data_IF_929438371267
#
_entry.id   IF_929438371267
#
_cell.length_a   1.000
_cell.length_b   1.000
_cell.length_c   1.000
_cell.angle_alpha   90.00
_cell.angle_beta   90.00
_cell.angle_gamma   90.00
#
_symmetry.space_group_name_H-M   'P 1'
#
loop_
_entity.id
_entity.type
_entity.pdbx_description
1 polymer ?
#
# COMPACT_ATOMS: atom_id res chain seq x y z
N UNK A 1 4.28 28.64 10.16
CA UNK A 1 5.41 27.28 9.63
C UNK A 1 5.12 26.31 10.76
N UNK A 2 4.33 25.00 10.58
CA UNK A 2 4.17 24.05 11.68
C UNK A 2 5.20 23.55 11.56
N UNK A 3 6.16 23.26 12.89
CA UNK A 3 7.21 22.77 13.42
C UNK A 3 7.25 21.20 13.35
N UNK A 4 5.84 20.58 13.33
CA UNK A 4 5.17 19.26 13.18
C UNK A 4 5.39 18.70 11.86
N UNK A 5 5.00 19.53 10.72
CA UNK A 5 5.85 18.84 9.79
C UNK A 5 6.98 18.43 9.01
N UNK A 6 7.92 19.10 10.14
CA UNK A 6 9.45 18.33 9.52
C UNK A 6 9.81 17.25 9.97
N UNK A 7 8.95 16.72 10.87
CA UNK A 7 9.46 15.57 11.24
C UNK A 7 9.65 14.38 10.85
N UNK A 8 10.33 13.12 10.87
CA UNK A 8 10.11 12.07 9.77
C UNK A 8 9.47 11.05 10.58
N UNK A 9 8.76 11.53 11.79
CA UNK A 9 7.72 10.56 12.47
C UNK A 9 6.45 10.97 11.83
N UNK A 10 5.85 12.43 11.48
CA UNK A 10 4.89 12.43 11.05
C UNK A 10 4.14 11.97 10.18
N UNK A 11 4.92 11.11 8.76
CA UNK A 11 4.22 10.38 8.48
C UNK A 11 3.71 9.50 8.87
N UNK A 12 4.23 8.32 9.85
CA UNK A 12 3.89 7.74 10.64
C UNK A 12 2.50 8.12 10.99
N UNK A 13 2.86 9.13 11.73
CA UNK A 13 1.71 9.55 12.64
C UNK A 13 0.43 9.50 11.82
N UNK A 14 -0.05 10.49 10.94
CA UNK A 14 -1.06 10.19 9.84
C UNK A 14 -1.24 8.52 9.49
N UNK A 15 -0.10 8.15 9.61
CA UNK A 15 -0.85 6.47 8.83
C UNK A 15 -1.26 5.42 9.99
N UNK A 16 -0.84 5.84 11.33
CA UNK A 16 -1.48 5.18 12.18
C UNK A 16 -3.25 6.10 12.65
N UNK A 17 -2.90 7.36 12.43
CA UNK A 17 -4.15 8.13 12.52
C UNK A 17 -5.18 7.45 11.07
N UNK A 18 -4.63 7.21 10.03
CA UNK A 18 -5.38 6.81 9.00
C UNK A 18 -5.89 5.44 9.73
N UNK A 19 -5.18 4.41 10.13
CA UNK A 19 -5.66 3.13 10.52
C UNK A 19 -7.03 3.22 12.04
N UNK A 20 -6.48 4.10 12.88
CA UNK A 20 -7.49 4.18 13.71
C UNK A 20 -8.96 4.87 13.27
N UNK A 21 -9.03 5.55 11.96
CA UNK A 21 -10.26 6.16 11.63
C UNK A 21 -10.66 4.61 10.88
N UNK A 22 -9.98 3.69 10.06
CA UNK A 22 -10.86 3.01 9.53
C UNK A 22 -11.77 1.86 10.40
N UNK A 23 -10.23 1.87 11.94
CA UNK A 23 -11.60 1.30 12.79
C UNK A 23 -13.04 1.95 13.77
N UNK A 24 -12.96 3.21 13.36
CA UNK A 24 -14.20 3.76 13.56
C UNK A 24 -15.11 3.85 12.58
N UNK A 25 -14.81 3.65 11.43
CA UNK A 25 -15.69 3.80 10.40
C UNK A 25 -15.58 5.00 10.01
N UNK A 26 -14.69 6.04 9.86
CA UNK A 26 -14.64 7.30 9.41
C UNK A 26 -13.44 7.58 8.01
N UNK A 27 -14.12 6.89 7.15
CA UNK A 27 -13.75 6.57 6.19
C UNK A 27 -13.05 7.65 5.22
N UNK A 28 -13.93 8.86 5.28
CA UNK A 28 -13.19 10.33 5.00
C UNK A 28 -11.80 10.89 5.26
N UNK A 29 -11.93 10.20 6.57
CA UNK A 29 -10.66 11.01 7.86
C UNK A 29 -9.69 9.87 7.11
N UNK A 30 -9.67 8.96 7.36
CA UNK A 30 -8.76 7.61 7.29
C UNK A 30 -8.25 7.85 5.62
N UNK A 31 -8.84 8.05 4.48
CA UNK A 31 -8.46 8.58 2.99
C UNK A 31 -7.42 10.11 3.37
N UNK A 32 -8.06 11.03 4.35
CA UNK A 32 -7.00 12.22 4.43
C UNK A 32 -6.02 11.98 5.44
N UNK A 33 -5.93 10.90 6.19
CA UNK A 33 -4.51 11.06 7.07
C UNK A 33 -3.51 10.26 6.45
N UNK A 34 -4.13 9.16 5.31
CA UNK A 34 -3.19 8.56 4.26
C UNK A 34 -2.58 9.20 3.66
N UNK A 35 -3.28 10.19 2.82
CA UNK A 35 -2.78 10.75 1.58
C UNK A 35 -1.51 12.25 2.41
N UNK A 36 -2.20 12.42 3.57
CA UNK A 36 -1.40 13.31 3.88
C UNK A 36 -0.02 12.56 4.80
N UNK A 37 0.19 11.44 4.89
CA UNK A 37 1.30 10.88 5.11
C UNK A 37 1.46 10.55 4.07
N UNK A 38 1.40 10.17 2.85
CA UNK A 38 1.94 10.05 1.31
C UNK A 38 2.94 11.46 1.22
N UNK A 39 1.87 12.76 1.43
CA UNK A 39 2.53 13.58 1.28
C UNK A 39 3.97 13.95 1.95
N UNK A 40 3.86 14.12 2.95
CA UNK A 40 5.10 14.04 4.39
C UNK A 40 6.22 12.64 3.90
N UNK A 41 5.47 11.46 3.62
CA UNK A 41 6.96 11.01 3.36
C UNK A 41 7.68 11.63 2.40
N UNK A 42 7.30 11.84 1.29
CA UNK A 42 7.73 12.73 -0.08
C UNK A 42 8.46 13.99 0.39
N UNK A 43 8.33 14.98 1.55
CA UNK A 43 8.89 15.86 1.52
C UNK A 43 10.14 15.21 2.20
N UNK A 44 10.07 14.04 3.42
CA UNK A 44 11.33 13.82 4.15
C UNK A 44 12.18 12.46 3.81
N UNK A 45 11.82 12.28 2.33
CA UNK A 45 12.80 11.30 1.34
C UNK A 45 13.35 10.03 2.20
N UNK A 46 11.44 9.71 2.52
CA UNK A 46 12.34 8.36 3.13
C UNK A 46 12.30 7.01 2.92
N UNK A 47 13.33 6.15 2.58
CA UNK A 47 13.80 5.32 2.35
C UNK A 47 12.52 3.57 2.96
N UNK A 48 11.69 3.81 2.99
CA UNK A 48 11.11 2.57 3.27
C UNK A 48 9.81 2.38 2.63
N UNK A 49 8.95 0.97 3.39
CA UNK A 49 7.62 1.02 2.75
C UNK A 49 6.15 1.57 3.11
N UNK A 50 6.62 2.71 3.78
CA UNK A 50 5.34 3.52 4.20
C UNK A 50 4.59 3.78 3.64
N UNK A 51 4.63 4.37 2.21
CA UNK A 51 4.16 4.90 1.46
C UNK A 51 3.19 3.78 0.38
N UNK A 52 3.73 2.98 0.30
CA UNK A 52 3.00 1.72 -0.44
C UNK A 52 2.43 1.49 0.61
N UNK A 53 2.49 1.11 1.85
CA UNK A 53 1.26 0.48 3.23
C UNK A 53 0.38 1.49 2.97
N UNK A 54 0.53 2.46 2.82
CA UNK A 54 -0.86 3.75 2.66
C UNK A 54 -1.67 4.06 1.54
N UNK A 55 -0.98 3.04 0.61
CA UNK A 55 -1.43 2.84 -0.88
C UNK A 55 -2.32 1.87 -0.85
N UNK A 56 -2.02 0.94 -0.08
CA UNK A 56 -2.34 -0.64 0.04
C UNK A 56 -3.91 0.01 0.81
N UNK A 57 -3.74 0.23 1.96
CA UNK A 57 -4.71 1.04 2.38
C UNK A 57 -5.88 1.39 1.58
N UNK A 58 -5.28 3.19 1.78
CA UNK A 58 -6.63 3.47 0.32
C UNK A 58 -7.10 2.58 -0.84
N UNK A 59 -5.99 1.84 -1.10
CA UNK A 59 -6.85 0.25 -2.05
C UNK A 59 -7.70 -0.36 -1.61
N UNK A 60 -7.57 -0.62 -0.14
CA UNK A 60 -8.64 -0.83 0.65
C UNK A 60 -10.38 -0.33 0.74
N UNK A 61 -9.91 0.75 1.01
CA UNK A 61 -10.84 1.83 1.28
C UNK A 61 -12.06 1.59 0.07
N UNK A 62 -11.23 1.95 -1.26
CA UNK A 62 -12.02 1.87 -2.36
C UNK A 62 -12.40 0.78 -2.61
N UNK A 63 -12.06 -0.44 -2.60
CA UNK A 63 -12.27 -1.29 -2.79
C UNK A 63 -14.13 -1.69 -1.83
N UNK A 64 -13.74 -1.39 -0.40
CA UNK A 64 -15.30 -1.37 0.79
C UNK A 64 -16.44 -0.21 -0.20
N UNK A 65 -15.81 0.72 -0.92
CA UNK A 65 -16.95 1.54 -1.75
C UNK A 65 -17.52 1.04 -2.81
N UNK A 66 -17.17 -0.09 -3.38
CA UNK A 66 -17.01 -0.86 -4.35
C UNK A 66 -16.45 -0.05 -5.94
N UNK A 67 -15.40 0.61 -5.69
CA UNK A 67 -14.47 1.69 -6.66
C UNK A 67 -13.34 0.84 -7.26
N UNK A 68 -13.73 -0.21 -7.86
CA UNK A 68 -12.83 -1.07 -8.27
C UNK A 68 -11.43 -0.57 -9.03
N UNK A 69 -11.83 0.00 -9.67
CA UNK A 69 -11.13 1.05 -10.83
C UNK A 69 -10.05 2.17 -9.94
N UNK A 70 -10.36 3.22 -8.88
CA UNK A 70 -9.82 3.25 -8.00
C UNK A 70 -8.78 2.42 -6.71
N UNK A 71 -9.33 1.36 -6.65
CA UNK A 71 -8.81 0.19 -5.60
C UNK A 71 -7.86 -0.42 -6.28
N UNK A 72 -8.00 -0.62 -7.59
CA UNK A 72 -6.76 -0.93 -8.85
C UNK A 72 -5.63 0.27 -8.88
N UNK A 73 -5.94 1.38 -9.08
CA UNK A 73 -5.05 2.72 -8.95
C UNK A 73 -3.90 2.88 -7.97
N UNK A 74 -4.76 2.54 -6.75
CA UNK A 74 -4.38 2.65 -5.71
C UNK A 74 -3.25 1.84 -5.53
N UNK A 75 -3.75 0.23 -5.97
CA UNK A 75 -2.95 -0.77 -5.40
C UNK A 75 -1.58 -0.95 -6.51
N UNK A 76 -1.68 -0.33 -7.39
CA UNK A 76 -0.89 0.10 -8.64
C UNK A 76 0.79 0.95 -7.96
N UNK A 77 -0.02 1.36 -7.60
CA UNK A 77 0.74 3.01 -6.99
C UNK A 77 1.18 2.61 -5.64
N UNK A 78 0.60 1.46 -4.63
CA UNK A 78 1.80 0.95 -4.23
C UNK A 78 2.90 -0.13 -4.13
N UNK A 79 2.61 -0.90 -5.70
CA UNK A 79 3.72 -1.78 -6.32
C UNK A 79 4.89 -0.58 -6.73
N UNK A 80 4.04 0.26 -7.18
CA UNK A 80 5.48 1.07 -7.41
C UNK A 80 6.04 1.83 -6.56
N UNK A 81 5.40 2.33 -5.56
CA UNK A 81 6.00 2.67 -4.10
C UNK A 81 6.66 1.78 -3.46
N UNK A 82 7.01 1.01 -3.86
CA UNK A 82 7.35 -0.56 -2.58
C UNK A 82 9.14 -0.38 -3.18
N UNK A 83 9.46 -0.51 -1.95
CA UNK A 83 11.01 -0.69 -1.89
C UNK A 83 11.45 -2.13 -1.34
N UNK A 84 12.41 -2.85 -1.89
CA UNK A 84 12.47 -4.07 -2.34
C UNK A 84 13.39 -4.21 -1.25
N UNK A 85 14.58 -3.27 -0.06
CA UNK A 85 14.64 -3.50 0.66
C UNK A 85 14.49 -2.31 2.35
N UNK A 86 12.99 -2.28 1.71
CA UNK A 86 12.51 -1.42 2.84
C UNK A 86 11.88 -2.48 4.19
N UNK A 87 11.50 -1.95 4.74
CA UNK A 87 10.49 -2.40 5.81
C UNK A 87 9.50 -3.26 5.29
N UNK A 88 8.97 -4.38 5.94
CA UNK A 88 7.35 -4.93 5.80
C UNK A 88 7.23 -5.48 4.53
N UNK A 89 8.45 -6.31 4.04
CA UNK A 89 8.82 -7.32 3.11
C UNK A 89 7.17 -8.12 2.39
N UNK A 90 6.85 -8.14 3.13
CA UNK A 90 5.53 -8.93 2.99
C UNK A 90 4.33 -8.10 2.25
N UNK A 91 4.72 -7.29 2.61
CA UNK A 91 3.75 -6.15 1.91
C UNK A 91 3.26 -6.44 0.19
N UNK A 92 4.43 -6.47 -0.27
CA UNK A 92 4.85 -6.55 -1.94
C UNK A 92 3.73 -8.24 -2.23
N UNK A 93 3.18 -8.91 -1.27
CA UNK A 93 2.56 -9.82 -1.54
C UNK A 93 1.14 -9.46 -1.32
N UNK A 94 1.02 -8.54 -0.37
CA UNK A 94 -0.29 -8.33 0.01
C UNK A 94 -1.28 -7.45 -1.36
N UNK A 95 0.06 -6.67 -1.50
CA UNK A 95 -0.35 -5.63 -3.39
C UNK A 95 -0.79 -6.74 -4.14
N UNK A 96 -0.32 -7.26 -4.60
CA UNK A 96 -0.27 -8.08 -6.15
C UNK A 96 -1.52 -9.14 -6.09
N UNK A 97 -1.72 -9.37 -4.67
CA UNK A 97 -2.95 -10.54 -4.29
C UNK A 97 -3.97 -9.54 -4.73
N UNK A 98 -3.95 -8.38 -3.73
CA UNK A 98 -5.03 -7.16 -3.86
C UNK A 98 -5.53 -7.02 -5.50
N UNK A 99 -4.15 -6.74 -6.09
CA UNK A 99 -4.68 -6.43 -7.67
C UNK A 99 -5.29 -7.57 -8.31
N UNK A 100 -4.75 -8.57 -8.37
CA UNK A 100 -5.03 -9.80 -8.62
C UNK A 100 -7.08 -9.99 -8.45
N UNK A 101 -7.11 -9.80 -7.21
CA UNK A 101 -8.32 -10.12 -6.55
C UNK A 101 -9.55 -9.07 -7.37
N UNK A 102 -8.76 -7.12 -7.31
CA UNK A 102 -9.42 -6.27 -7.98
C UNK A 102 -9.77 -6.82 -9.57
N UNK A 103 -8.80 -7.05 -10.21
CA UNK A 103 -9.06 -7.39 -11.30
C UNK A 103 -9.89 -8.52 -11.79
N UNK A 104 -10.36 -9.69 -11.17
CA UNK A 104 -11.15 -11.05 -10.52
C UNK A 104 -12.28 -10.14 -10.78
N UNK A 105 -12.80 -9.60 -9.82
CA UNK A 105 -14.17 -8.61 -9.36
C UNK A 105 -14.55 -7.66 -10.80
N UNK A 106 -13.09 -7.52 -11.33
CA UNK A 106 -13.79 -6.18 -12.63
C UNK A 106 -14.25 -7.41 -14.03
N UNK A 107 -13.38 -8.42 -13.42
CA UNK A 107 -13.82 -9.95 -15.13
C UNK A 107 -12.68 -9.79 -15.44
N UNK A 108 -11.63 -9.04 -15.53
CA UNK A 108 -10.32 -9.40 -15.99
C UNK A 108 -9.42 -10.63 -15.65
N UNK A 109 -10.37 -11.67 -15.47
CA UNK A 109 -9.42 -12.71 -15.09
C UNK A 109 -7.99 -13.04 -15.65
N UNK A 110 -8.35 -13.10 -16.84
CA UNK A 110 -6.38 -13.41 -17.47
C UNK A 110 -5.20 -12.53 -17.16
N UNK A 111 -5.47 -10.86 -16.61
CA UNK A 111 -4.78 -10.45 -15.88
C UNK A 111 -4.44 -10.24 -15.21
N UNK A 112 -5.85 -10.76 -14.09
CA UNK A 112 -5.08 -11.62 -12.56
C UNK A 112 -4.84 -12.77 -12.50
N UNK A 113 -4.59 -13.58 -13.69
CA UNK A 113 -3.89 -14.66 -13.60
C UNK A 113 -2.55 -14.59 -13.81
N UNK A 114 -2.15 -13.64 -14.48
CA UNK A 114 -1.11 -13.02 -14.88
C UNK A 114 -0.02 -12.61 -14.12
N UNK A 115 -0.53 -11.91 -13.30
CA UNK A 115 0.03 -11.16 -11.28
C UNK A 115 0.28 -12.65 -10.78
N UNK A 116 -0.67 -13.71 -10.66
CA UNK A 116 -0.52 -14.61 -9.86
C UNK A 116 0.63 -15.83 -10.27
N UNK A 117 0.92 -15.84 -11.55
CA UNK A 117 2.02 -16.93 -12.03
C UNK A 117 3.32 -15.66 -11.63
N UNK A 118 3.34 -14.33 -12.07
CA UNK A 118 4.60 -13.76 -11.72
C UNK A 118 5.09 -13.79 -10.47
N UNK A 119 3.95 -13.47 -9.60
CA UNK A 119 4.53 -13.67 -7.90
C UNK A 119 4.69 -15.06 -7.96
N UNK A 120 4.50 -16.37 -8.62
CA UNK A 120 4.62 -17.66 -8.24
C UNK A 120 5.91 -17.71 -8.96
N UNK A 121 6.48 -17.08 -9.99
CA UNK A 121 7.67 -17.67 -10.81
C UNK A 121 9.15 -16.86 -9.76
N UNK A 122 8.65 -15.84 -9.28
CA UNK A 122 9.78 -15.17 -8.07
C UNK A 122 9.78 -15.48 -7.31
N UNK A 123 9.00 -16.99 -6.52
CA UNK A 123 9.19 -17.55 -5.36
C UNK A 123 10.45 -17.80 -4.76
N UNK A 124 11.32 -18.16 -5.56
CA UNK A 124 12.82 -18.65 -4.85
C UNK A 124 13.59 -17.71 -4.54
N UNK A 125 13.20 -16.33 -4.65
CA UNK A 125 13.73 -14.75 -4.21
C UNK A 125 13.78 -15.18 -2.58
N UNK A 126 12.61 -15.71 -2.11
CA UNK A 126 12.05 -15.78 -1.37
C UNK A 126 12.93 -16.76 -0.02
N UNK A 127 13.06 -18.04 -0.64
CA UNK A 127 14.01 -18.77 0.12
C UNK A 127 15.42 -18.49 0.28
N UNK A 128 15.91 -17.37 0.20
CA UNK A 128 17.43 -16.55 0.51
C UNK A 128 16.78 -16.96 2.58
N UNK A 129 17.66 -18.39 2.92
CA UNK A 129 17.47 -17.90 4.80
C UNK A 129 18.39 -16.83 5.16
N UNK A 130 17.79 -15.85 6.03
CA UNK A 130 18.28 -14.71 6.35
C UNK A 130 20.03 -15.83 7.15
N UNK A 131 21.09 -16.03 6.18
CA UNK A 131 22.25 -16.63 7.27
C UNK A 131 22.81 -15.50 7.40
N UNK A 132 22.60 -15.66 9.34
CA UNK A 132 23.12 -14.85 10.43
C UNK A 132 24.91 -14.60 9.92
#
# INVERSE_FOLDING_TARGET
MNIEDENIYSAYFHYLMGLCFQELKEEVKSEQEFMKSIQLYNQNDLDNNLKADCYKELGLLSYLENDLEKALEHTESGIDAFVKNGTNQRLKYVLYRNKAVYLEKMGRINEGMDIVQQIWDSKDEINEPETL
#
